data_IF_496495448893
#
_entry.id   IF_496495448893
#
_cell.length_a   1.000
_cell.length_b   1.000
_cell.length_c   1.000
_cell.angle_alpha   90.00
_cell.angle_beta   90.00
_cell.angle_gamma   90.00
#
_symmetry.space_group_name_H-M   'P 1'
#
loop_
_entity.id
_entity.type
_entity.pdbx_description
1 polymer ?
#
# COMPACT_ATOMS: atom_id res chain seq x y z
N UNK A 1 9.21 -18.58 2.87
CA UNK A 1 9.10 -17.87 1.95
C UNK A 1 8.10 -16.45 1.57
N UNK A 2 8.86 -15.27 0.96
CA UNK A 2 8.30 -14.45 0.79
C UNK A 2 8.47 -14.16 -0.77
N UNK A 3 7.87 -13.35 -1.35
CA UNK A 3 7.38 -13.47 -2.80
C UNK A 3 6.88 -12.02 -2.94
N UNK A 4 7.88 -11.35 -4.05
CA UNK A 4 7.28 -9.89 -4.71
C UNK A 4 8.25 -10.20 -5.97
N UNK A 5 7.32 -9.27 -6.79
CA UNK A 5 6.93 -8.63 -8.18
C UNK A 5 8.31 -7.15 -8.15
N UNK A 6 8.23 -6.69 -6.82
CA UNK A 6 8.94 -5.02 -6.85
C UNK A 6 10.22 -6.06 -6.99
N UNK A 7 11.30 -5.92 -7.81
CA UNK A 7 12.94 -6.10 -8.33
C UNK A 7 13.62 -5.17 -6.99
N UNK A 8 12.75 -4.08 -7.46
CA UNK A 8 13.70 -2.80 -6.32
C UNK A 8 13.71 -3.33 -5.02
N UNK A 9 12.51 -3.51 -4.61
CA UNK A 9 11.81 -4.13 -2.88
C UNK A 9 13.24 -5.42 -2.97
N UNK A 10 13.37 -6.40 -3.51
CA UNK A 10 14.46 -7.61 -3.39
C UNK A 10 15.53 -7.34 -3.19
N UNK A 11 15.74 -6.50 -3.99
CA UNK A 11 17.67 -6.25 -3.96
C UNK A 11 17.49 -5.13 -3.18
N UNK A 12 17.09 -4.39 -2.31
CA UNK A 12 16.68 -3.60 -1.61
C UNK A 12 16.79 -4.39 -0.34
N UNK A 13 16.09 -5.56 -0.11
CA UNK A 13 15.96 -6.27 1.02
C UNK A 13 16.93 -7.24 1.46
N UNK A 14 18.25 -7.54 0.51
CA UNK A 14 18.70 -8.72 0.39
C UNK A 14 20.27 -7.83 0.15
N UNK A 15 20.42 -7.00 -0.10
CA UNK A 15 21.79 -5.79 -0.57
C UNK A 15 21.79 -4.84 0.64
N UNK A 16 20.77 -4.48 1.51
CA UNK A 16 20.67 -3.40 2.55
C UNK A 16 21.28 -2.71 1.95
N UNK A 17 21.13 -1.95 0.96
CA UNK A 17 22.07 -0.67 0.54
C UNK A 17 21.53 0.81 0.85
N UNK A 18 21.69 0.89 1.84
CA UNK A 18 21.41 2.61 2.63
C UNK A 18 21.03 3.56 1.54
N UNK A 19 22.03 3.73 0.40
CA UNK A 19 22.41 5.60 -0.06
C UNK A 19 21.07 5.27 -1.11
N UNK A 20 20.12 4.33 -2.04
CA UNK A 20 19.28 4.47 -2.77
C UNK A 20 18.21 4.51 -2.33
N UNK A 21 18.11 4.03 -0.84
CA UNK A 21 16.24 3.59 -0.35
C UNK A 21 15.73 4.44 1.16
N UNK A 22 16.27 5.61 0.99
CA UNK A 22 16.01 6.54 2.13
C UNK A 22 14.41 6.88 2.33
N UNK A 23 13.68 6.90 0.83
CA UNK A 23 12.31 6.93 0.84
C UNK A 23 12.14 5.80 1.73
N UNK A 24 11.87 4.88 1.79
CA UNK A 24 11.55 3.20 2.02
C UNK A 24 12.13 2.91 3.77
N UNK A 25 12.65 3.54 3.51
CA UNK A 25 13.65 2.70 4.74
C UNK A 25 13.34 3.00 6.15
N UNK A 26 12.13 3.34 6.70
CA UNK A 26 11.29 3.00 7.68
C UNK A 26 10.50 2.09 7.26
N UNK A 27 9.79 1.93 6.22
CA UNK A 27 9.11 0.46 5.47
C UNK A 27 10.34 -0.90 5.87
N UNK A 28 11.60 -0.44 5.34
CA UNK A 28 12.17 -1.56 5.41
C UNK A 28 13.00 -1.95 6.39
N UNK A 29 13.41 -1.16 7.57
CA UNK A 29 13.62 -1.11 8.88
C UNK A 29 12.74 -2.24 9.69
N UNK A 30 11.64 -1.51 9.72
CA UNK A 30 10.28 -2.64 9.90
C UNK A 30 10.33 -4.00 10.05
N UNK A 31 10.80 -4.47 8.23
CA UNK A 31 10.48 -5.42 7.47
C UNK A 31 11.66 -6.15 8.06
N UNK A 32 12.89 -5.66 8.46
CA UNK A 32 13.99 -6.38 8.95
C UNK A 32 13.86 -6.94 10.57
N UNK A 33 13.11 -5.99 11.04
CA UNK A 33 13.05 -6.03 12.77
C UNK A 33 12.04 -7.20 12.88
N UNK A 34 10.68 -7.49 12.24
CA UNK A 34 9.99 -9.01 11.63
C UNK A 34 10.46 -9.54 11.77
N UNK A 35 11.79 -9.92 10.32
CA UNK A 35 12.07 -10.66 9.57
C UNK A 35 13.04 -11.41 10.75
N UNK A 36 13.58 -10.69 11.79
CA UNK A 36 14.89 -11.31 12.81
C UNK A 36 14.18 -12.33 14.14
N UNK A 37 12.97 -12.02 13.76
CA UNK A 37 12.37 -12.93 14.49
C UNK A 37 11.66 -14.58 14.48
N UNK A 38 12.44 -14.49 13.16
CA UNK A 38 11.95 -15.63 12.05
C UNK A 38 13.20 -16.00 12.16
N UNK A 39 13.57 -17.76 12.42
CA UNK A 39 14.71 -18.59 11.93
C UNK A 39 15.04 -18.29 10.75
N UNK A 40 14.68 -18.34 9.47
CA UNK A 40 15.28 -17.97 8.30
C UNK A 40 13.75 -16.91 7.31
N UNK A 41 14.11 -16.15 6.79
CA UNK A 41 13.27 -15.90 5.73
C UNK A 41 14.11 -15.68 4.23
N UNK A 42 13.28 -16.05 3.59
CA UNK A 42 13.83 -15.80 2.17
C UNK A 42 13.34 -15.41 1.06
N UNK A 43 13.63 -14.45 0.74
CA UNK A 43 13.24 -13.33 -0.37
C UNK A 43 13.14 -13.81 -1.71
N UNK A 44 12.04 -13.92 -2.64
CA UNK A 44 11.92 -13.99 -3.84
C UNK A 44 11.31 -13.19 -4.90
N UNK A 45 11.70 -12.87 -5.97
CA UNK A 45 12.01 -12.12 -7.18
C UNK A 45 10.43 -13.25 -8.12
N UNK A 46 9.71 -12.71 -8.36
CA UNK A 46 8.76 -13.53 -9.06
C UNK A 46 7.94 -12.63 -10.23
N UNK A 47 7.76 -12.96 -10.75
CA UNK A 47 6.64 -12.48 -12.48
C UNK A 47 5.69 -11.82 -11.51
N UNK A 48 5.29 -10.74 -12.21
CA UNK A 48 3.80 -9.74 -12.06
C UNK A 48 2.17 -10.94 -11.80
N UNK A 49 3.28 -11.46 -12.75
CA UNK A 49 1.56 -12.58 -13.42
C UNK A 49 1.53 -13.71 -12.07
N UNK A 50 2.62 -14.31 -11.63
CA UNK A 50 2.74 -15.13 -10.55
C UNK A 50 1.98 -13.94 -9.57
N UNK A 51 2.60 -12.67 -9.31
CA UNK A 51 1.70 -12.63 -7.65
C UNK A 51 0.56 -11.86 -8.13
N UNK A 52 -0.27 -12.32 -9.40
CA UNK A 52 -1.91 -11.32 -9.27
C UNK A 52 -2.79 -11.65 -8.12
N UNK A 53 -2.87 -12.79 -7.32
CA UNK A 53 -3.25 -12.88 -6.02
C UNK A 53 -3.43 -11.70 -5.46
N UNK A 54 -2.27 -10.95 -5.34
CA UNK A 54 -1.91 -10.18 -3.92
C UNK A 54 -1.68 -8.56 -4.65
N UNK A 55 -1.43 -8.64 -6.22
CA UNK A 55 -1.97 -7.43 -6.78
C UNK A 55 -4.09 -7.34 -6.63
N UNK A 56 -4.55 -8.25 -6.67
CA UNK A 56 -6.09 -8.19 -6.79
C UNK A 56 -6.36 -8.18 -5.14
N UNK A 57 -5.77 -8.52 -4.24
CA UNK A 57 -5.86 -7.79 -2.83
C UNK A 57 -5.56 -6.99 -2.89
N UNK A 58 -4.38 -6.02 -2.73
CA UNK A 58 -4.28 -4.58 -3.09
C UNK A 58 -5.28 -3.74 -3.42
N UNK A 59 -5.57 -3.89 -4.75
CA UNK A 59 -6.62 -3.24 -5.31
C UNK A 59 -7.85 -3.08 -4.82
N UNK A 60 -8.54 -4.15 -3.84
CA UNK A 60 -9.54 -4.59 -3.86
C UNK A 60 -9.52 -3.27 -2.69
N UNK A 61 -8.04 -3.81 -1.55
CA UNK A 61 -7.70 -2.74 -0.34
C UNK A 61 -7.81 -1.07 -0.63
N UNK A 62 -7.55 -0.81 -1.90
CA UNK A 62 -7.30 0.38 -2.57
C UNK A 62 -8.79 1.25 -2.22
N UNK A 63 -9.53 -0.13 -3.54
CA UNK A 63 -11.01 0.22 -3.38
C UNK A 63 -11.68 0.98 -2.11
N UNK A 64 -11.87 -0.37 -1.22
CA UNK A 64 -12.12 0.28 -0.22
C UNK A 64 -12.04 1.08 0.59
N UNK A 65 -10.52 1.27 0.64
CA UNK A 65 -10.32 2.98 1.49
C UNK A 65 -10.52 3.67 0.49
N UNK A 66 -10.77 3.56 -0.66
CA UNK A 66 -11.21 4.74 -1.58
C UNK A 66 -12.81 5.36 -1.41
N UNK A 67 -12.92 4.12 -1.02
CA UNK A 67 -14.98 4.24 -1.02
C UNK A 67 -15.22 4.83 0.64
N UNK A 68 -14.24 4.48 1.34
CA UNK A 68 -14.52 4.89 2.75
C UNK A 68 -13.85 6.31 3.32
N UNK A 69 -13.16 6.35 2.33
CA UNK A 69 -12.54 8.06 2.34
C UNK A 69 -13.42 9.02 1.71
N UNK A 70 -14.35 8.78 0.44
CA UNK A 70 -14.81 9.50 0.23
C UNK A 70 -16.58 9.09 0.38
N UNK A 71 -16.81 8.63 1.85
CA UNK A 71 -18.05 8.97 2.21
C UNK A 71 -17.78 9.84 3.92
N UNK A 72 -16.17 9.63 4.35
CA UNK A 72 -15.97 10.31 5.15
C UNK A 72 -15.32 11.43 4.97
N UNK A 73 -14.59 12.05 3.77
CA UNK A 73 -14.01 13.07 2.97
C UNK A 73 -13.97 13.44 1.38
N UNK A 74 -15.33 13.24 1.22
CA UNK A 74 -15.63 13.49 -0.23
C UNK A 74 -14.95 14.72 -0.97
N UNK A 75 -14.26 14.85 -2.14
CA UNK A 75 -13.54 15.78 -3.21
C UNK A 75 -15.12 17.17 -2.65
N UNK A 76 -13.84 18.18 -2.40
CA UNK A 76 -14.45 19.56 -2.61
C UNK A 76 -15.11 19.96 -3.78
N UNK A 77 -14.81 19.17 -4.85
CA UNK A 77 -15.97 19.08 -6.04
C UNK A 77 -17.10 18.80 -5.97
N UNK A 78 -16.75 17.39 -5.29
CA UNK A 78 -18.38 16.71 -5.11
C UNK A 78 -19.27 17.28 -4.03
N UNK A 79 -18.88 17.63 -3.13
CA UNK A 79 -19.48 18.75 -1.94
C UNK A 79 -19.95 20.03 -2.80
N UNK A 80 -19.46 20.63 -3.31
CA UNK A 80 -19.82 21.73 -4.24
C UNK A 80 -20.88 21.63 -4.88
N UNK A 81 -21.02 20.38 -5.77
CA UNK A 81 -22.10 19.95 -7.20
C UNK A 81 -23.09 19.58 -5.71
N UNK A 82 -22.95 18.63 -4.75
CA UNK A 82 -24.25 18.16 -3.74
C UNK A 82 -24.90 18.80 -2.95
N UNK A 83 -24.06 20.54 -2.61
CA UNK A 83 -24.52 21.64 -1.72
C UNK A 83 -25.48 22.34 -2.95
N UNK A 84 -25.22 22.21 -4.58
CA UNK A 84 -26.19 22.98 -5.37
C UNK A 84 -26.86 22.21 -5.53
N UNK A 85 -27.08 20.96 -4.92
CA UNK A 85 -28.64 19.92 -5.78
C UNK A 85 -29.61 19.96 -4.55
N UNK A 86 -29.14 21.11 -3.30
CA UNK A 86 -30.10 21.15 -2.73
C UNK A 86 -29.89 20.08 -1.07
N UNK A 87 -29.30 18.83 -1.02
CA UNK A 87 -28.61 17.97 -0.35
C UNK A 87 -28.38 18.47 0.76
N UNK A 88 -28.36 17.88 2.26
CA UNK A 88 -27.52 18.24 3.28
C UNK A 88 -26.43 17.70 3.40
N UNK A 89 -25.38 18.43 3.60
CA UNK A 89 -24.02 18.13 3.76
C UNK A 89 -23.92 16.73 4.08
N UNK A 90 -23.43 15.32 4.02
CA UNK A 90 -23.14 14.41 4.61
C UNK A 90 -22.47 15.14 6.06
N UNK A 91 -23.16 14.67 7.65
CA UNK A 91 -22.60 14.65 8.44
C UNK A 91 -21.44 14.41 8.71
N UNK A 92 -20.47 14.89 9.26
CA UNK A 92 -19.16 14.17 9.71
C UNK A 92 -19.15 13.51 11.22
N UNK A 93 -19.07 12.19 10.85
CA UNK A 93 -19.08 10.97 12.03
C UNK A 93 -17.47 10.56 12.71
#
# INVERSE_FOLDING_TARGET
MVKSDSKVFVDSVVKKSIRSMWRIYPIMEEIWRLSSSFTQVRWKWIHRETNKAAHEAASLGIERVCHQRWATQPPPSLVLVLSKDGLPCPLRS
#
